data_IF_979183488638
#
_entry.id   IF_979183488638
#
_cell.length_a   1.000
_cell.length_b   1.000
_cell.length_c   1.000
_cell.angle_alpha   90.00
_cell.angle_beta   90.00
_cell.angle_gamma   90.00
#
_symmetry.space_group_name_H-M   'P 1'
#
loop_
_entity.id
_entity.type
_entity.pdbx_description
1 polymer ?
#
# COMPACT_ATOMS: atom_id res chain seq x y z
N UNK A 1 9.71 -34.67 1.46
CA UNK A 1 8.60 -34.18 1.85
C UNK A 1 8.23 -32.54 2.18
N UNK A 2 8.38 -31.96 1.22
CA UNK A 2 8.68 -30.55 0.71
C UNK A 2 6.92 -29.39 0.88
N UNK A 3 6.52 -28.85 2.04
CA UNK A 3 5.71 -27.75 2.10
C UNK A 3 5.86 -26.30 1.45
N UNK A 4 5.14 -26.56 0.20
CA UNK A 4 5.48 -25.16 -0.39
C UNK A 4 3.65 -25.13 -0.41
N UNK A 5 3.25 -24.08 0.74
CA UNK A 5 1.61 -23.49 0.44
C UNK A 5 1.56 -23.02 -0.85
N UNK A 6 0.52 -24.21 -1.46
CA UNK A 6 -0.41 -23.43 -2.81
C UNK A 6 -1.17 -22.42 -2.69
N UNK A 7 -0.47 -21.40 -2.88
CA UNK A 7 -1.19 -20.12 -3.18
C UNK A 7 -0.42 -18.67 -3.58
N UNK A 8 1.25 -19.33 -3.84
CA UNK A 8 1.92 -18.15 -4.05
C UNK A 8 2.49 -18.85 -5.95
N UNK A 9 1.41 -18.89 -6.42
CA UNK A 9 2.22 -19.45 -7.77
C UNK A 9 0.89 -19.33 -9.16
N UNK A 10 -0.49 -18.70 -8.85
CA UNK A 10 -0.64 -18.40 -10.32
C UNK A 10 0.06 -17.01 -10.88
N UNK A 11 -0.06 -17.15 -12.21
CA UNK A 11 0.37 -15.86 -12.47
C UNK A 11 0.36 -14.31 -12.01
N UNK A 12 1.03 -14.13 -10.99
CA UNK A 12 1.60 -12.63 -10.59
C UNK A 12 0.31 -11.84 -11.30
N UNK A 13 -0.76 -11.66 -10.86
CA UNK A 13 -1.70 -10.46 -11.33
C UNK A 13 -0.76 -9.38 -11.11
N UNK A 14 -0.59 -8.34 -12.52
CA UNK A 14 -0.03 -7.53 -12.09
C UNK A 14 -0.75 -6.26 -11.10
N UNK A 15 0.26 -5.61 -10.21
CA UNK A 15 0.15 -5.20 -9.07
C UNK A 15 -1.02 -4.14 -9.21
N UNK A 16 -1.32 -3.28 -10.53
CA UNK A 16 -1.76 -2.61 -11.29
C UNK A 16 -3.14 -3.14 -11.03
N UNK A 17 -3.18 -4.13 -11.80
CA UNK A 17 -4.44 -5.00 -11.96
C UNK A 17 -5.37 -5.11 -10.43
N UNK A 18 -4.17 -5.64 -9.67
CA UNK A 18 -4.71 -6.15 -7.85
C UNK A 18 -5.06 -5.17 -7.60
N UNK A 19 -4.72 -4.07 -7.81
CA UNK A 19 -5.12 -2.27 -7.14
C UNK A 19 -6.27 -2.17 -7.84
N UNK A 20 -6.49 -2.22 -8.96
CA UNK A 20 -7.90 -2.25 -9.89
C UNK A 20 -8.98 -2.48 -9.34
N UNK A 21 -9.15 -4.13 -9.40
CA UNK A 21 -9.65 -5.07 -8.72
C UNK A 21 -10.20 -4.98 -7.26
N UNK A 22 -9.41 -4.65 -6.45
CA UNK A 22 -9.63 -3.75 -5.46
C UNK A 22 -10.44 -3.12 -5.10
N UNK A 23 -10.09 -2.23 -6.17
CA UNK A 23 -11.00 -1.28 -5.46
C UNK A 23 -12.71 -0.72 -6.65
N UNK A 24 -12.28 -2.19 -7.38
CA UNK A 24 -13.90 -1.88 -8.50
C UNK A 24 -15.19 -3.28 -7.27
N UNK A 25 -13.74 -4.26 -6.68
CA UNK A 25 -14.99 -5.13 -6.71
C UNK A 25 -15.10 -5.31 -4.70
N UNK A 26 -13.83 -4.68 -3.96
CA UNK A 26 -13.25 -4.74 -2.53
C UNK A 26 -13.85 -3.24 -2.11
N UNK A 27 -13.82 -2.22 -2.85
CA UNK A 27 -13.58 -0.91 -2.56
C UNK A 27 -12.58 -0.15 -1.63
N UNK A 28 -10.97 -1.33 -1.95
CA UNK A 28 -10.17 -0.69 -1.34
C UNK A 28 -9.15 -0.23 -2.03
N UNK A 29 -8.33 0.63 -1.70
CA UNK A 29 -7.79 1.26 -2.32
C UNK A 29 -6.13 1.59 -1.72
N UNK A 30 -4.68 1.06 -2.78
CA UNK A 30 -3.55 1.21 -2.04
C UNK A 30 -3.11 2.17 -3.10
N UNK A 31 -2.93 2.99 -2.57
CA UNK A 31 -2.01 4.43 -3.07
C UNK A 31 -0.98 4.63 -1.90
N UNK A 32 0.33 5.16 -2.62
CA UNK A 32 1.63 5.62 -2.06
C UNK A 32 1.19 7.13 -1.69
N UNK A 33 1.89 7.68 -0.71
CA UNK A 33 1.73 8.79 0.28
C UNK A 33 2.58 9.75 -1.29
N UNK A 34 3.42 9.36 -1.49
CA UNK A 34 4.48 9.83 -2.65
C UNK A 34 3.74 9.87 -4.32
N UNK A 35 2.66 9.50 -4.16
CA UNK A 35 2.55 9.23 -5.38
C UNK A 35 1.93 10.56 -6.27
N UNK A 36 2.18 10.86 -7.50
CA UNK A 36 2.58 12.13 -8.07
C UNK A 36 0.96 12.53 -9.15
N UNK A 37 0.26 11.60 -8.69
CA UNK A 37 -1.13 12.01 -9.27
C UNK A 37 -1.66 12.52 -7.99
N UNK A 38 -1.58 12.40 -6.71
CA UNK A 38 -2.32 13.21 -5.28
C UNK A 38 -1.26 14.87 -5.50
N UNK A 39 -2.67 15.34 -5.29
CA UNK A 39 -1.84 16.93 -4.79
C UNK A 39 -1.99 16.69 -3.36
N UNK A 40 -0.74 17.70 -3.08
CA UNK A 40 -0.72 17.91 -1.20
C UNK A 40 -1.94 17.99 -0.26
N UNK A 41 -3.16 18.32 -0.70
CA UNK A 41 -4.02 18.07 0.39
C UNK A 41 -4.68 16.54 0.36
N UNK A 42 -4.54 16.03 -0.79
CA UNK A 42 -5.02 14.51 -0.80
C UNK A 42 -3.98 13.63 -0.04
N UNK A 43 -2.58 14.29 -0.47
CA UNK A 43 -1.63 13.18 0.04
C UNK A 43 -1.65 13.95 1.80
N UNK A 44 -2.14 14.82 2.19
CA UNK A 44 -2.04 14.39 3.97
C UNK A 44 -3.44 13.89 4.30
N UNK A 45 -4.94 14.00 3.02
CA UNK A 45 -5.67 13.10 3.89
C UNK A 45 -5.71 11.98 4.02
N UNK A 46 -4.84 11.20 3.24
CA UNK A 46 -4.37 9.58 2.95
C UNK A 46 -3.53 9.39 4.14
N UNK A 47 -2.88 10.23 4.29
CA UNK A 47 -1.82 10.53 5.93
C UNK A 47 -2.42 10.65 6.65
N UNK A 48 -3.21 11.37 7.30
CA UNK A 48 -4.58 11.59 7.81
C UNK A 48 -5.01 9.98 8.40
N UNK A 49 -6.14 9.92 7.27
CA UNK A 49 -6.80 8.25 7.40
C UNK A 49 -5.72 7.10 7.85
N UNK A 50 -4.58 7.11 7.50
CA UNK A 50 -3.93 6.65 7.33
C UNK A 50 -3.35 6.22 9.07
N UNK A 51 -2.85 6.95 9.33
CA UNK A 51 -2.52 7.50 10.95
C UNK A 51 -3.69 7.34 12.02
N UNK A 52 -5.50 7.94 11.61
CA UNK A 52 -6.36 6.99 12.07
C UNK A 52 -6.55 6.03 12.45
N UNK A 53 -6.49 5.36 11.34
CA UNK A 53 -6.63 3.55 11.35
C UNK A 53 -5.86 2.86 11.38
N UNK A 54 -4.36 3.09 11.27
CA UNK A 54 -2.91 2.36 11.63
C UNK A 54 -2.07 2.48 12.69
N UNK A 55 -2.47 4.02 13.24
CA UNK A 55 -1.66 4.73 14.23
C UNK A 55 -0.67 5.01 13.33
N UNK A 56 -0.17 6.51 13.88
CA UNK A 56 1.16 7.26 13.40
C UNK A 56 2.10 6.29 12.35
N UNK A 57 2.82 6.53 11.41
CA UNK A 57 3.89 6.07 10.63
C UNK A 57 4.71 6.28 11.75
N UNK A 58 6.18 5.28 12.05
CA UNK A 58 7.21 5.44 12.89
C UNK A 58 8.01 6.46 12.17
N UNK A 59 8.07 7.47 12.97
CA UNK A 59 8.74 9.05 12.06
C UNK A 59 9.99 7.92 11.27
N UNK A 60 10.12 8.05 9.99
CA UNK A 60 11.14 7.81 9.43
C UNK A 60 12.73 7.78 10.38
N UNK A 61 13.00 6.99 10.78
CA UNK A 61 14.22 6.78 11.66
C UNK A 61 15.44 7.09 10.69
N UNK A 62 15.60 8.18 10.33
CA UNK A 62 17.22 8.44 9.31
C UNK A 62 18.08 7.43 9.56
N UNK A 63 18.30 6.70 8.84
CA UNK A 63 19.27 6.05 9.06
C UNK A 63 20.38 6.80 8.18
N UNK A 64 21.05 7.26 9.71
CA UNK A 64 22.62 8.00 10.19
C UNK A 64 23.01 7.03 9.40
N UNK A 65 23.74 7.31 7.89
CA UNK A 65 25.12 6.11 7.77
C UNK A 65 26.29 7.25 8.21
N UNK A 66 26.73 6.55 9.15
CA UNK A 66 28.28 7.01 10.24
C UNK A 66 29.05 5.52 9.86
#
# INVERSE_FOLDING_TARGET
MRLYPKGYGGQRRDPEQVKRDGWHEQRMLAVSLDDPRLTWPERELVRQLGDKLYGKLPAVREVGHG
#
